data_IF_684257499092
#
_entry.id   IF_684257499092
#
_cell.length_a   1.000
_cell.length_b   1.000
_cell.length_c   1.000
_cell.angle_alpha   90.00
_cell.angle_beta   90.00
_cell.angle_gamma   90.00
#
_symmetry.space_group_name_H-M   'P 1'
#
loop_
_entity.id
_entity.type
_entity.pdbx_description
1 polymer ?
#
# COMPACT_ATOMS: atom_id res chain seq x y z
N UNK A 1 -4.84 27.26 27.32
CA UNK A 1 -5.15 27.02 26.18
C UNK A 1 -4.06 25.93 25.91
N UNK A 2 -4.33 24.74 25.68
CA UNK A 2 -3.52 23.28 24.83
C UNK A 2 -3.32 23.78 23.41
N UNK A 3 -2.30 23.69 23.17
CA UNK A 3 -2.19 23.34 21.34
C UNK A 3 -1.79 22.24 20.94
N UNK A 4 -2.44 20.99 20.49
CA UNK A 4 -1.98 19.55 20.42
C UNK A 4 -0.61 19.55 19.56
N UNK A 5 0.42 18.76 20.54
CA UNK A 5 1.63 18.73 19.97
C UNK A 5 1.54 17.23 19.74
N UNK A 6 2.23 17.40 18.13
CA UNK A 6 2.12 15.58 17.81
C UNK A 6 3.07 15.24 18.04
N UNK A 7 3.18 14.05 18.81
CA UNK A 7 4.44 13.28 19.53
C UNK A 7 4.57 12.23 18.55
N UNK A 8 5.60 12.02 17.74
CA UNK A 8 5.94 10.95 16.41
C UNK A 8 6.88 9.97 17.78
N UNK A 9 6.79 9.14 17.92
CA UNK A 9 7.45 7.77 18.59
C UNK A 9 7.03 6.53 17.61
N UNK A 10 8.43 6.35 17.79
CA UNK A 10 8.27 4.45 16.88
C UNK A 10 8.19 3.64 18.06
N UNK A 11 7.47 2.60 17.69
CA UNK A 11 7.13 1.62 18.62
C UNK A 11 7.89 0.76 19.47
N UNK A 12 9.09 0.97 18.94
CA UNK A 12 10.28 0.55 19.36
C UNK A 12 11.18 0.87 20.42
N UNK A 13 10.40 2.94 20.56
CA UNK A 13 11.10 3.87 21.71
C UNK A 13 10.43 3.56 23.03
N UNK A 14 9.34 2.99 22.53
CA UNK A 14 8.13 2.68 24.20
C UNK A 14 8.37 1.85 24.35
N UNK A 15 8.74 0.80 24.04
CA UNK A 15 8.01 -0.80 24.90
C UNK A 15 9.66 -1.65 24.38
N UNK A 16 9.80 -2.01 25.92
CA UNK A 16 11.30 -2.83 25.87
C UNK A 16 11.11 -3.84 25.18
N UNK A 17 9.86 -4.58 24.99
CA UNK A 17 9.58 -5.92 24.68
C UNK A 17 8.33 -6.65 24.03
N UNK A 18 8.28 -6.08 22.41
CA UNK A 18 7.54 -6.69 22.20
C UNK A 18 7.35 -7.84 21.07
N UNK A 19 6.77 -9.22 21.41
CA UNK A 19 6.86 -10.77 21.45
C UNK A 19 7.36 -10.03 19.53
N UNK A 20 8.45 -10.95 19.07
CA UNK A 20 8.57 -11.42 17.81
C UNK A 20 7.90 -11.59 16.93
N UNK A 21 8.14 -10.33 15.78
CA UNK A 21 6.74 -10.98 14.43
C UNK A 21 7.67 -11.62 13.71
N UNK A 22 6.83 -12.47 13.04
CA UNK A 22 6.93 -12.87 11.96
C UNK A 22 6.21 -12.67 10.37
N UNK A 23 6.77 -12.26 9.81
CA UNK A 23 5.90 -11.83 7.92
C UNK A 23 6.25 -12.64 7.29
N UNK A 24 5.52 -13.50 6.77
CA UNK A 24 5.49 -14.72 5.47
C UNK A 24 4.97 -13.65 4.59
N UNK A 25 5.57 -14.26 3.71
CA UNK A 25 5.11 -13.89 1.78
C UNK A 25 4.19 -14.95 1.01
N UNK A 26 3.01 -14.68 0.86
CA UNK A 26 2.58 -15.88 -0.01
C UNK A 26 2.28 -15.42 -1.10
N UNK A 27 3.19 -15.49 -2.49
CA UNK A 27 2.06 -15.69 -3.68
C UNK A 27 1.44 -15.85 -4.20
N UNK A 28 0.31 -15.97 -4.50
CA UNK A 28 -0.92 -16.45 -5.11
C UNK A 28 -1.19 -15.83 -6.60
N UNK A 29 -1.22 -17.21 -7.30
CA UNK A 29 -1.87 -16.51 -8.54
C UNK A 29 -3.47 -16.51 -8.40
N UNK A 30 -3.80 -16.07 -9.81
CA UNK A 30 -5.61 -15.56 -9.75
C UNK A 30 -5.84 -16.45 -10.71
N UNK A 31 -7.25 -17.32 -10.33
CA UNK A 31 -8.08 -17.75 -11.16
C UNK A 31 -8.64 -17.18 -11.98
N UNK A 32 -9.08 -17.47 -13.66
CA UNK A 32 -9.08 -16.84 -14.58
C UNK A 32 -9.91 -15.74 -14.61
N UNK A 33 -11.22 -16.19 -14.03
CA UNK A 33 -12.76 -15.06 -13.71
C UNK A 33 -11.95 -14.05 -12.76
N UNK A 34 -11.77 -14.11 -11.90
CA UNK A 34 -10.54 -13.05 -11.21
C UNK A 34 -9.68 -12.27 -12.22
N UNK A 35 -8.95 -12.98 -12.63
CA UNK A 35 -7.72 -12.06 -13.22
C UNK A 35 -8.70 -11.38 -14.27
N UNK A 36 -9.24 -12.30 -14.78
CA UNK A 36 -10.15 -10.67 -16.44
C UNK A 36 -11.45 -9.99 -15.37
N UNK A 37 -11.61 -10.41 -14.33
CA UNK A 37 -12.65 -9.00 -13.48
C UNK A 37 -11.43 -7.99 -13.02
N UNK A 38 -10.46 -8.42 -12.41
CA UNK A 38 -9.20 -7.28 -12.10
C UNK A 38 -9.01 -6.49 -13.48
N UNK A 39 -8.52 -6.91 -14.85
CA UNK A 39 -8.09 -6.56 -15.67
C UNK A 39 -9.10 -5.53 -16.17
N UNK A 40 -10.55 -6.11 -16.61
CA UNK A 40 -11.43 -5.09 -16.88
C UNK A 40 -11.75 -3.88 -15.67
N UNK A 41 -11.63 -3.78 -14.57
CA UNK A 41 -11.49 -2.51 -13.46
C UNK A 41 -10.09 -1.59 -13.80
N UNK A 42 -8.79 -2.22 -13.83
CA UNK A 42 -7.55 -1.55 -14.55
C UNK A 42 -7.93 -0.78 -15.66
N UNK A 43 -8.39 -1.60 -16.80
CA UNK A 43 -8.75 -0.64 -17.75
C UNK A 43 -9.77 0.38 -17.71
N UNK A 44 -10.77 -0.11 -17.22
CA UNK A 44 -11.49 1.52 -17.02
C UNK A 44 -11.10 2.60 -15.84
N UNK A 45 -10.37 1.96 -15.05
CA UNK A 45 -9.53 3.38 -14.43
C UNK A 45 -8.49 4.06 -15.04
N UNK A 46 -8.07 3.34 -15.76
CA UNK A 46 -6.78 3.55 -17.07
C UNK A 46 -7.75 4.84 -17.77
N UNK A 47 -8.47 4.58 -18.27
CA UNK A 47 -9.62 5.35 -19.53
C UNK A 47 -10.04 6.05 -18.59
N UNK A 48 -10.67 6.19 -17.26
CA UNK A 48 -10.85 6.89 -16.32
C UNK A 48 -10.39 8.33 -16.58
N UNK A 49 -9.05 8.09 -15.78
CA UNK A 49 -7.89 8.82 -15.70
C UNK A 49 -7.18 9.45 -16.61
N UNK A 50 -7.60 9.22 -17.83
CA UNK A 50 -6.91 9.33 -19.12
C UNK A 50 -7.27 11.11 -19.56
N UNK A 51 -8.86 11.29 -19.28
CA UNK A 51 -10.21 12.29 -19.38
C UNK A 51 -9.53 13.73 -18.28
N UNK A 52 -8.93 13.64 -17.14
CA UNK A 52 -8.95 13.88 -16.22
C UNK A 52 -7.62 14.93 -16.55
N UNK A 53 -8.08 16.41 -16.23
CA UNK A 53 -7.15 17.39 -16.79
C UNK A 53 -6.28 17.10 -15.02
N UNK A 54 -4.70 17.84 -15.81
CA UNK A 54 -3.57 17.55 -14.95
C UNK A 54 -3.79 18.59 -13.59
N UNK A 55 -4.05 17.82 -12.59
CA UNK A 55 -3.66 18.65 -11.24
C UNK A 55 -3.85 17.90 -10.19
N UNK A 56 -3.91 18.52 -8.72
CA UNK A 56 -4.44 17.87 -7.39
C UNK A 56 -5.75 17.52 -7.74
N UNK A 57 -6.84 17.43 -8.84
CA UNK A 57 -7.61 16.24 -8.65
C UNK A 57 -7.51 14.98 -9.40
N UNK A 58 -6.69 15.51 -10.36
CA UNK A 58 -6.24 14.11 -10.93
C UNK A 58 -5.15 12.86 -10.01
N UNK A 59 -4.45 13.30 -8.90
CA UNK A 59 -3.78 13.02 -8.54
C UNK A 59 -4.39 12.33 -7.09
N UNK A 60 -5.38 13.11 -6.92
CA UNK A 60 -6.75 12.62 -5.61
C UNK A 60 -7.42 11.18 -6.34
N UNK A 61 -7.78 11.47 -7.58
CA UNK A 61 -8.38 10.19 -8.57
C UNK A 61 -7.65 8.94 -8.60
N UNK A 62 -6.22 9.44 -9.09
CA UNK A 62 -5.15 7.98 -9.24
C UNK A 62 -5.29 7.24 -7.74
N UNK A 63 -5.45 8.17 -6.52
CA UNK A 63 -5.18 7.29 -5.02
C UNK A 63 -6.60 6.61 -5.22
N UNK A 64 -7.63 7.35 -5.45
CA UNK A 64 -8.91 6.38 -5.55
C UNK A 64 -8.67 4.85 -5.89
N UNK A 65 -8.24 5.33 -7.76
CA UNK A 65 -8.36 4.01 -8.63
C UNK A 65 -7.57 2.97 -7.80
N UNK A 66 -6.24 3.37 -7.14
CA UNK A 66 -4.97 2.46 -6.84
C UNK A 66 -6.00 1.99 -5.52
N UNK A 67 -6.84 2.25 -4.80
CA UNK A 67 -7.77 2.52 -3.49
C UNK A 67 -8.46 0.97 -3.90
N UNK A 68 -9.27 1.43 -5.10
CA UNK A 68 -9.96 0.62 -5.76
C UNK A 68 -9.57 -0.73 -6.20
N UNK A 69 -8.06 -0.40 -6.96
CA UNK A 69 -7.94 -2.17 -7.12
C UNK A 69 -6.82 -2.76 -5.65
N UNK A 70 -6.45 -2.11 -4.98
CA UNK A 70 -5.84 -2.83 -3.78
C UNK A 70 -7.38 -3.33 -3.25
N UNK A 71 -8.47 -2.90 -3.36
CA UNK A 71 -9.57 -4.19 -2.54
C UNK A 71 -9.91 -5.07 -3.54
N UNK A 72 -9.98 -4.82 -4.44
CA UNK A 72 -10.22 -5.99 -5.62
C UNK A 72 -9.19 -7.15 -5.49
N UNK A 73 -7.92 -7.35 -5.17
CA UNK A 73 -6.81 -8.03 -4.74
C UNK A 73 -7.23 -8.54 -3.47
N UNK A 74 -7.82 -8.01 -2.23
CA UNK A 74 -8.54 -8.61 -1.59
C UNK A 74 -9.61 -9.65 -1.33
N UNK A 75 -10.09 -9.39 -2.48
CA UNK A 75 -11.84 -9.68 -3.07
C UNK A 75 -12.82 -8.92 -3.58
N UNK A 76 -13.51 -9.26 -4.43
CA UNK A 76 -13.94 -8.89 -5.69
C UNK A 76 -15.29 -7.89 -4.71
N UNK A 77 -15.80 -8.62 -3.61
CA UNK A 77 -16.85 -7.74 -2.99
C UNK A 77 -15.98 -6.48 -2.04
N UNK A 78 -14.64 -7.05 -1.88
CA UNK A 78 -14.75 -5.74 -0.72
C UNK A 78 -14.43 -4.48 -1.59
N UNK A 79 -14.68 -4.48 -2.83
CA UNK A 79 -14.55 -3.21 -4.06
C UNK A 79 -15.84 -1.93 -3.10
N UNK A 80 -16.47 -2.83 -2.58
CA UNK A 80 -17.82 -2.09 -1.85
C UNK A 80 -18.08 -1.51 -0.45
N UNK A 81 -17.24 -2.13 0.56
CA UNK A 81 -16.76 -1.54 1.50
C UNK A 81 -14.96 -1.63 2.19
N UNK A 82 -14.87 -0.36 2.81
CA UNK A 82 -13.91 0.10 3.15
C UNK A 82 -13.64 -0.72 4.32
N UNK A 83 -12.35 -1.42 5.02
CA UNK A 83 -12.66 -1.80 6.13
C UNK A 83 -10.19 -2.43 6.08
N UNK A 84 -9.77 -1.75 6.74
CA UNK A 84 -8.53 -1.63 8.07
C UNK A 84 -7.79 -2.61 7.59
N UNK A 85 -6.39 -2.61 8.29
CA UNK A 85 -5.79 -3.55 9.20
C UNK A 85 -5.10 -2.62 10.16
N UNK A 86 -4.90 -2.73 11.27
CA UNK A 86 -4.54 -2.59 12.35
C UNK A 86 -5.01 -3.12 14.04
N UNK A 87 -5.29 -3.88 14.02
CA UNK A 87 -5.85 -5.00 15.20
C UNK A 87 -5.43 -5.69 15.62
N UNK A 88 -4.00 -6.31 15.27
CA UNK A 88 -3.74 -7.63 15.87
C UNK A 88 -1.95 -7.75 16.11
N UNK A 89 -1.44 -6.09 16.20
CA UNK A 89 0.00 -5.62 16.88
C UNK A 89 -0.45 -4.85 18.07
N UNK A 90 -1.23 -4.86 19.29
CA UNK A 90 -1.15 -4.06 20.00
C UNK A 90 -0.89 -4.46 21.50
N UNK A 91 -0.81 -3.78 22.36
CA UNK A 91 -0.49 -3.12 23.50
C UNK A 91 -0.96 -4.50 24.27
N UNK A 92 -0.14 -5.50 25.21
CA UNK A 92 -0.66 -6.79 25.86
C UNK A 92 -0.22 -8.05 25.43
N UNK A 93 -0.43 -7.81 24.10
CA UNK A 93 -0.12 -9.16 23.09
C UNK A 93 1.23 -10.05 23.99
N UNK A 94 0.96 -11.14 24.57
CA UNK A 94 2.06 -11.83 24.52
C UNK A 94 2.24 -13.37 24.37
N UNK A 95 2.21 -13.46 22.74
CA UNK A 95 2.09 -14.26 22.28
C UNK A 95 2.96 -13.83 20.82
N UNK A 96 4.03 -14.80 20.15
CA UNK A 96 4.48 -14.09 18.74
C UNK A 96 3.13 -14.02 17.92
N UNK A 97 3.17 -12.87 17.08
CA UNK A 97 2.54 -12.58 16.05
C UNK A 97 3.13 -12.91 14.82
N UNK A 98 2.10 -13.98 14.25
CA UNK A 98 2.94 -14.44 12.32
C UNK A 98 2.04 -13.76 11.32
N UNK A 99 2.07 -12.98 10.72
CA UNK A 99 1.33 -12.26 9.23
C UNK A 99 1.77 -12.82 8.24
N UNK A 100 1.19 -13.31 7.61
CA UNK A 100 1.01 -14.22 6.23
C UNK A 100 0.26 -13.04 5.38
N UNK A 101 1.28 -12.84 4.64
CA UNK A 101 0.42 -11.42 3.70
C UNK A 101 0.77 -12.43 2.20
N UNK A 102 -0.58 -12.90 2.03
CA UNK A 102 -0.59 -12.98 0.64
C UNK A 102 -1.05 -11.74 -0.37
N UNK A 103 -0.02 -11.80 -1.60
CA UNK A 103 0.16 -11.01 -2.54
C UNK A 103 -0.21 -11.53 -4.08
N UNK A 104 -1.16 -11.12 -5.07
CA UNK A 104 -1.54 -11.57 -6.01
C UNK A 104 -0.75 -11.16 -7.42
N UNK A 105 -0.02 -12.03 -7.81
CA UNK A 105 0.58 -12.00 -8.88
C UNK A 105 -0.03 -10.96 -10.45
N UNK A 106 1.03 -10.58 -10.84
CA UNK A 106 0.61 -9.43 -11.79
C UNK A 106 -0.61 -7.98 -11.38
N UNK A 107 -0.48 -7.98 -9.91
CA UNK A 107 -1.51 -6.73 -9.02
C UNK A 107 -0.79 -5.44 -8.88
N UNK A 108 -2.23 -4.86 -8.50
CA UNK A 108 -0.85 -3.82 -7.81
C UNK A 108 -0.79 -3.57 -7.12
N UNK A 109 -1.05 -4.85 -5.75
CA UNK A 109 -0.14 -4.95 -4.84
C UNK A 109 1.58 -5.46 -4.61
N UNK A 110 1.58 -6.43 -6.09
CA UNK A 110 3.21 -6.68 -6.06
C UNK A 110 3.83 -5.26 -6.79
N UNK A 111 3.40 -4.85 -7.48
CA UNK A 111 3.93 -3.16 -8.24
C UNK A 111 3.99 -2.21 -7.07
N UNK A 112 3.27 -2.15 -5.79
CA UNK A 112 3.34 -1.17 -4.53
C UNK A 112 4.42 -1.71 -3.90
N UNK A 113 4.43 -3.14 -3.61
CA UNK A 113 5.51 -3.39 -2.97
C UNK A 113 7.12 -3.25 -3.53
N UNK A 114 7.30 -3.77 -4.77
CA UNK A 114 8.30 -3.47 -5.59
C UNK A 114 9.28 -1.80 -5.86
N UNK A 115 7.85 -1.35 -5.69
CA UNK A 115 7.88 0.66 -5.27
C UNK A 115 8.52 0.91 -4.26
N UNK A 116 7.97 0.09 -3.15
CA UNK A 116 8.35 0.20 -1.41
C UNK A 116 9.54 -0.03 -1.29
N UNK A 117 10.17 -1.52 -2.01
CA UNK A 117 11.63 -2.01 -1.75
C UNK A 117 12.56 -1.09 -2.60
N UNK A 118 11.86 -0.75 -3.67
CA UNK A 118 13.56 0.67 -4.61
C UNK A 118 13.14 1.86 -3.75
N UNK A 119 12.33 2.08 -2.99
CA UNK A 119 12.38 3.48 -2.58
C UNK A 119 13.16 3.03 -0.63
N UNK A 120 13.13 2.07 -0.16
CA UNK A 120 14.02 1.40 1.12
C UNK A 120 15.39 1.25 0.57
N UNK A 121 15.74 0.87 -0.83
CA UNK A 121 16.94 0.51 -1.20
C UNK A 121 17.73 2.12 -1.75
N UNK A 122 16.62 2.93 -1.98
CA UNK A 122 16.96 4.30 -2.75
C UNK A 122 17.06 5.22 -1.37
N UNK A 123 15.96 4.93 -0.17
CA UNK A 123 16.37 5.83 1.19
C UNK A 123 17.68 5.15 1.77
N UNK A 124 18.17 3.91 1.81
CA UNK A 124 19.22 3.30 2.45
C UNK A 124 20.47 3.87 1.87
N UNK A 125 20.65 4.12 0.65
CA UNK A 125 21.76 4.58 -0.11
C UNK A 125 21.72 5.77 0.09
N UNK A 126 21.07 6.73 0.57
CA UNK A 126 20.89 8.44 0.91
C UNK A 126 20.98 8.39 2.13
N UNK A 127 20.73 7.68 3.25
CA UNK A 127 20.74 7.68 4.58
C UNK A 127 22.33 7.78 5.13
N UNK A 128 23.52 8.03 3.86
CA UNK A 128 24.87 8.36 3.98
C UNK A 128 24.87 10.02 4.02
N UNK A 129 23.40 10.87 4.01
CA UNK A 129 23.54 12.18 3.77
C UNK A 129 21.80 12.64 3.04
N UNK A 130 21.43 13.33 4.32
CA UNK A 130 20.29 14.24 3.95
C UNK A 130 18.92 13.64 3.88
N UNK A 131 17.90 14.12 4.56
CA UNK A 131 16.07 13.50 4.77
C UNK A 131 15.70 14.05 3.36
N UNK A 132 15.32 13.26 2.38
CA UNK A 132 14.62 13.66 0.94
C UNK A 132 13.39 12.84 1.31
N UNK A 133 12.25 13.34 1.84
CA UNK A 133 10.83 12.52 1.68
C UNK A 133 10.39 13.25 0.14
N UNK A 134 10.79 12.49 -0.54
CA UNK A 134 10.58 12.34 -1.52
C UNK A 134 8.75 12.30 -1.92
N UNK A 135 8.53 13.36 -2.56
CA UNK A 135 6.61 12.91 -2.51
C UNK A 135 6.34 12.18 -3.28
N UNK A 136 5.81 10.91 -3.52
CA UNK A 136 5.20 10.88 -5.33
C UNK A 136 4.84 11.22 -5.97
N UNK A 137 5.06 11.32 -7.36
CA UNK A 137 4.85 12.02 -8.42
C UNK A 137 3.10 11.49 -9.08
N UNK A 138 2.25 12.13 -9.58
CA UNK A 138 0.98 11.73 -10.33
C UNK A 138 1.84 10.48 -11.02
N UNK A 139 2.29 11.02 -12.12
CA UNK A 139 3.03 9.72 -13.21
C UNK A 139 3.63 8.52 -12.71
N UNK A 140 4.48 8.71 -11.68
CA UNK A 140 4.85 7.13 -10.68
C UNK A 140 3.64 6.70 -10.29
N UNK A 141 2.74 6.94 -9.80
CA UNK A 141 1.45 6.78 -9.66
C UNK A 141 0.64 5.99 -10.58
N UNK A 142 0.43 6.65 -11.85
CA UNK A 142 -0.26 6.20 -12.95
C UNK A 142 0.64 5.20 -13.62
N UNK A 143 2.15 4.90 -13.58
CA UNK A 143 3.06 3.81 -13.86
C UNK A 143 2.32 2.33 -13.17
N UNK A 144 2.31 2.45 -11.75
CA UNK A 144 1.32 1.59 -11.03
C UNK A 144 0.24 1.03 -11.60
N UNK A 145 -0.29 1.71 -12.49
CA UNK A 145 -1.83 0.85 -13.05
C UNK A 145 -1.34 0.50 -14.59
N UNK A 146 -0.70 0.99 -14.91
CA UNK A 146 -0.29 1.21 -16.87
C UNK A 146 0.39 -0.62 -17.22
N UNK A 147 1.37 -0.95 -15.78
CA UNK A 147 1.85 -2.11 -16.15
C UNK A 147 3.09 -2.25 -17.62
#
# INVERSE_FOLDING_TARGET
>A
MVSPFILRRTKTQVLPELPSRTEVELRVQWSDEEAAFYEALRHRAIERLADVEDGKSQHLQVLAEITRLRRACCHPKLVVEDQASDRAHRLGQQRPVTIYRMITRNSIEERILELHASKRDLADSLLEGTDHSGKLTTDELLKLLRG
#
